data_IF_371301309893
#
_entry.id   IF_371301309893
#
_cell.length_a   1.000
_cell.length_b   1.000
_cell.length_c   1.000
_cell.angle_alpha   90.00
_cell.angle_beta   90.00
_cell.angle_gamma   90.00
#
_symmetry.space_group_name_H-M   'P 1'
#
loop_
_entity.id
_entity.type
_entity.pdbx_description
1 polymer ?
#
# COMPACT_ATOMS: atom_id res chain seq x y z
N UNK A 1 7.22 -13.58 -13.65
CA UNK A 1 6.72 -12.20 -12.53
C UNK A 1 7.99 -11.42 -12.65
N UNK A 2 8.18 -10.20 -12.84
CA UNK A 2 9.49 -9.53 -12.66
C UNK A 2 9.16 -9.22 -10.97
N UNK A 3 10.13 -9.89 -10.34
CA UNK A 3 10.82 -9.53 -9.05
C UNK A 3 10.82 -7.87 -8.86
N UNK A 4 11.78 -7.49 -9.25
CA UNK A 4 12.68 -6.58 -9.76
C UNK A 4 11.10 -5.25 -9.44
N UNK A 5 10.39 -5.52 -10.52
CA UNK A 5 8.82 -4.22 -9.93
C UNK A 5 8.02 -4.62 -9.01
N UNK A 6 8.11 -5.83 -8.32
CA UNK A 6 7.57 -5.85 -6.95
C UNK A 6 8.38 -5.40 -6.29
N UNK A 7 9.83 -5.57 -5.84
CA UNK A 7 10.88 -4.84 -5.00
C UNK A 7 10.35 -3.51 -4.59
N UNK A 8 10.50 -2.80 -6.06
CA UNK A 8 10.27 -1.22 -6.23
C UNK A 8 8.82 -0.95 -5.37
N UNK A 9 7.55 -1.57 -5.81
CA UNK A 9 6.36 -1.01 -5.18
C UNK A 9 6.46 -1.33 -3.59
N UNK A 10 6.99 -3.04 -3.11
CA UNK A 10 7.35 -2.92 -1.75
C UNK A 10 8.28 -2.12 -1.06
N UNK A 11 9.38 -1.34 -1.70
CA UNK A 11 10.19 -0.54 -1.59
C UNK A 11 9.46 0.74 -0.90
N UNK A 12 8.55 1.73 -1.80
CA UNK A 12 7.65 1.89 -1.94
C UNK A 12 6.98 2.61 -1.14
N UNK A 13 6.21 1.29 -0.65
CA UNK A 13 5.37 1.59 -0.01
C UNK A 13 5.69 1.23 1.39
N UNK A 14 6.77 0.55 1.91
CA UNK A 14 7.50 0.60 3.04
C UNK A 14 8.50 2.66 3.14
N UNK A 15 8.36 3.00 2.19
CA UNK A 15 9.78 4.28 2.52
C UNK A 15 8.20 5.26 2.77
N UNK A 16 7.18 4.79 1.95
CA UNK A 16 5.47 6.02 2.65
C UNK A 16 5.23 5.43 4.44
N UNK A 17 5.46 4.63 4.85
CA UNK A 17 5.64 3.98 5.92
C UNK A 17 6.44 3.85 7.23
N UNK A 18 7.61 3.83 6.85
CA UNK A 18 8.39 3.80 7.89
C UNK A 18 9.55 5.01 7.44
N UNK A 19 9.46 6.00 6.34
CA UNK A 19 10.41 6.57 5.86
C UNK A 19 12.00 6.05 4.89
N UNK A 20 12.57 5.21 5.34
CA UNK A 20 13.64 4.30 4.59
C UNK A 20 12.85 2.87 4.08
N UNK A 21 11.90 2.70 3.35
CA UNK A 21 11.68 1.93 2.56
C UNK A 21 12.69 0.93 2.39
N UNK A 22 13.74 1.38 1.26
CA UNK A 22 14.80 0.24 0.79
C UNK A 22 15.54 -0.45 2.10
N UNK A 23 16.04 0.28 2.94
CA UNK A 23 16.86 -0.22 3.82
C UNK A 23 15.93 -1.55 4.70
N UNK A 24 14.47 -1.16 4.62
CA UNK A 24 13.80 -2.06 5.66
C UNK A 24 13.41 -3.08 5.24
N UNK A 25 13.15 -2.65 3.90
CA UNK A 25 12.80 -4.21 2.48
C UNK A 25 14.00 -4.97 2.49
N UNK A 26 15.27 -4.56 2.28
CA UNK A 26 16.71 -5.36 2.22
C UNK A 26 16.76 -6.04 3.66
N UNK A 27 16.63 -5.92 4.63
CA UNK A 27 16.44 -6.26 5.64
C UNK A 27 15.43 -6.95 5.90
N UNK A 28 14.04 -7.00 5.58
CA UNK A 28 12.68 -7.93 5.60
C UNK A 28 13.32 -8.89 4.97
N UNK A 29 13.90 -8.82 3.77
CA UNK A 29 14.38 -9.78 2.93
C UNK A 29 15.83 -10.87 2.82
N UNK A 30 16.28 -10.00 3.64
CA UNK A 30 17.58 -10.59 3.93
C UNK A 30 18.33 -10.72 2.64
N UNK A 31 18.13 -9.42 1.72
CA UNK A 31 19.07 -9.10 0.37
C UNK A 31 20.00 -7.83 0.51
N UNK A 32 21.00 -8.54 -0.25
CA UNK A 32 22.22 -7.49 -0.22
C UNK A 32 20.93 -5.60 -0.77
N UNK A 33 22.21 -4.60 -0.06
CA UNK A 33 21.24 -3.38 -1.18
C UNK A 33 21.05 -3.22 -2.62
N UNK A 34 22.06 -4.12 -2.87
CA UNK A 34 22.29 -3.69 -4.97
C UNK A 34 21.28 -4.55 -5.62
N UNK A 35 20.44 -5.77 -4.58
CA UNK A 35 19.72 -6.46 -5.16
C UNK A 35 18.21 -5.73 -5.24
N UNK A 36 17.99 -4.07 -4.96
CA UNK A 36 17.00 -3.44 -5.62
C UNK A 36 16.97 -2.91 -6.50
N UNK A 37 18.26 -2.87 -7.40
CA UNK A 37 18.82 -2.49 -8.41
C UNK A 37 18.67 -3.08 -9.33
N UNK A 38 18.90 -4.60 -9.37
CA UNK A 38 19.51 -5.50 -10.27
C UNK A 38 18.52 -5.95 -11.20
N UNK A 39 17.95 -5.21 -12.27
CA UNK A 39 17.01 -5.58 -12.91
C UNK A 39 17.13 -7.72 -13.35
N UNK A 40 17.55 -8.45 -12.97
CA UNK A 40 17.53 -9.85 -13.33
C UNK A 40 17.71 -10.31 -11.90
N UNK A 41 17.21 -9.55 -11.14
CA UNK A 41 16.87 -10.14 -9.16
C UNK A 41 15.90 -11.37 -9.23
N UNK A 42 15.84 -12.24 -8.92
CA UNK A 42 15.02 -13.61 -9.04
C UNK A 42 15.27 -13.64 -7.15
N UNK A 43 13.74 -13.75 -6.71
CA UNK A 43 13.62 -13.97 -4.94
C UNK A 43 13.32 -15.76 -5.13
N UNK A 44 13.96 -15.88 -3.68
CA UNK A 44 13.49 -17.03 -3.65
C UNK A 44 12.27 -17.61 -3.41
N UNK A 45 11.62 -18.74 -3.02
CA UNK A 45 10.09 -18.94 -2.54
C UNK A 45 10.07 -18.31 -1.16
N UNK A 46 10.93 -18.66 -0.24
CA UNK A 46 10.79 -17.81 0.43
C UNK A 46 10.44 -16.30 1.13
N UNK A 47 11.76 -15.56 0.30
CA UNK A 47 11.61 -13.97 -0.08
C UNK A 47 10.16 -13.62 -0.20
N UNK A 48 9.61 -14.16 -1.53
CA UNK A 48 8.43 -14.05 -1.94
C UNK A 48 7.64 -13.98 -1.31
N UNK A 49 7.76 -15.26 0.07
CA UNK A 49 6.55 -15.49 0.78
C UNK A 49 6.93 -14.41 1.99
N UNK A 50 7.72 -13.71 2.33
CA UNK A 50 8.01 -12.48 3.06
C UNK A 50 7.14 -11.31 2.21
N UNK A 51 7.51 -10.83 1.30
CA UNK A 51 7.24 -9.87 0.34
C UNK A 51 5.57 -9.60 0.53
N UNK A 52 5.17 -11.03 0.02
CA UNK A 52 3.69 -10.86 0.15
C UNK A 52 3.31 -10.53 1.19
N UNK A 53 3.78 -10.68 2.62
CA UNK A 53 3.32 -10.12 3.84
C UNK A 53 3.18 -8.57 4.46
N UNK A 54 4.01 -8.38 3.47
CA UNK A 54 4.09 -6.69 3.04
C UNK A 54 2.79 -5.72 2.96
N UNK A 55 2.39 -6.80 2.57
CA UNK A 55 0.91 -6.02 1.84
C UNK A 55 -0.35 -6.94 2.60
N UNK A 56 -1.80 -6.05 2.55
CA UNK A 56 -2.94 -7.26 2.49
C UNK A 56 -2.75 -7.63 1.33
N UNK A 57 -3.63 -8.94 1.43
CA UNK A 57 -4.30 -9.94 0.22
C UNK A 57 -4.45 -9.16 -1.19
N UNK A 58 -5.47 -7.80 -0.84
CA UNK A 58 -5.57 -7.09 -1.84
C UNK A 58 -4.83 -6.71 -2.57
N UNK A 59 -3.93 -6.03 -1.67
CA UNK A 59 -2.48 -4.98 -2.40
C UNK A 59 -1.79 -6.39 -3.02
N UNK A 60 -1.44 -7.23 -2.45
CA UNK A 60 -0.18 -7.99 -3.09
C UNK A 60 -0.97 -8.77 -4.42
N UNK A 61 -2.46 -9.11 -4.27
CA UNK A 61 -3.15 -8.95 -5.64
C UNK A 61 -2.84 -7.81 -6.33
N UNK A 62 -2.91 -6.89 -6.27
CA UNK A 62 -2.72 -5.70 -7.16
C UNK A 62 -1.40 -5.38 -7.62
N UNK A 63 -0.79 -5.50 -6.73
CA UNK A 63 0.88 -5.53 -7.06
C UNK A 63 1.41 -6.46 -8.06
N UNK A 64 1.19 -7.52 -7.86
CA UNK A 64 1.44 -8.60 -9.37
C UNK A 64 0.59 -8.23 -10.80
N UNK A 65 -0.73 -8.07 -10.52
CA UNK A 65 -1.59 -7.54 -11.19
C UNK A 65 -0.51 -6.59 -12.01
N UNK A 66 0.07 -5.14 -11.89
CA UNK A 66 0.62 -4.06 -11.87
C UNK A 66 1.77 -4.93 -12.42
N UNK A 67 2.47 -5.59 -11.52
CA UNK A 67 3.70 -6.04 -12.21
C UNK A 67 3.62 -6.76 -13.56
N UNK A 68 2.59 -7.66 -14.18
CA UNK A 68 2.86 -8.01 -15.09
C UNK A 68 2.50 -6.84 -16.12
N UNK A 69 1.57 -6.24 -15.76
CA UNK A 69 1.03 -4.80 -16.72
C UNK A 69 2.24 -4.02 -17.29
N UNK A 70 3.02 -3.71 -16.25
CA UNK A 70 4.22 -3.25 -16.01
C UNK A 70 5.48 -3.54 -16.82
N UNK A 71 5.20 -5.49 -17.49
CA UNK A 71 5.92 -5.95 -18.25
C UNK A 71 5.84 -5.90 -19.74
N UNK A 72 4.83 -5.54 -20.03
CA UNK A 72 3.63 -5.70 -21.39
C UNK A 72 2.86 -4.22 -21.66
N UNK A 73 2.88 -3.40 -21.01
CA UNK A 73 2.83 -2.17 -21.22
C UNK A 73 3.29 -0.98 -20.06
N UNK A 74 4.18 -0.47 -20.25
CA UNK A 74 4.96 0.09 -19.35
C UNK A 74 4.27 1.96 -19.24
N UNK A 75 3.97 2.38 -18.28
CA UNK A 75 3.86 3.79 -18.22
C UNK A 75 4.94 4.62 -17.89
N UNK A 76 4.93 5.93 -18.49
CA UNK A 76 6.15 7.22 -18.22
C UNK A 76 6.08 7.54 -16.85
N UNK A 77 4.69 7.19 -16.25
CA UNK A 77 4.64 8.11 -14.90
C UNK A 77 5.21 7.13 -13.65
N UNK A 78 5.87 5.86 -14.38
CA UNK A 78 6.79 4.33 -13.71
C UNK A 78 5.87 3.69 -12.52
N UNK A 79 6.08 2.36 -12.48
CA UNK A 79 4.99 1.73 -12.28
C UNK A 79 4.51 1.68 -10.23
N UNK A 80 5.23 2.46 -9.92
CA UNK A 80 5.09 2.74 -8.29
C UNK A 80 3.43 4.37 -8.56
N UNK A 81 3.91 5.30 -9.39
CA UNK A 81 2.54 5.98 -9.56
C UNK A 81 1.05 5.41 -9.78
N UNK A 82 1.45 4.26 -11.18
CA UNK A 82 0.43 3.41 -11.73
C UNK A 82 -0.35 2.60 -10.25
N UNK A 83 0.59 2.55 -9.78
CA UNK A 83 -0.28 1.54 -8.69
C UNK A 83 -0.53 1.87 -7.62
N UNK A 84 -0.15 3.38 -7.36
CA UNK A 84 -1.19 4.19 -5.95
C UNK A 84 -2.10 4.57 -6.87
N UNK A 85 -2.43 4.94 -8.00
CA UNK A 85 -3.54 5.56 -8.92
C UNK A 85 -4.57 4.72 -9.29
N UNK A 86 -3.90 3.67 -9.22
CA UNK A 86 -5.17 2.02 -9.56
C UNK A 86 -5.66 1.80 -7.90
N UNK A 87 -4.90 1.94 -6.76
CA UNK A 87 -5.17 1.70 -5.27
C UNK A 87 -6.35 3.00 -5.37
N UNK A 88 -5.91 3.80 -5.45
CA UNK A 88 -6.77 5.10 -5.15
C UNK A 88 -8.08 5.10 -5.57
N UNK A 89 -8.03 4.84 -7.22
CA UNK A 89 -9.34 4.37 -8.07
C UNK A 89 -9.85 3.40 -7.61
N UNK A 90 -9.63 2.49 -7.25
CA UNK A 90 -10.33 0.98 -6.37
C UNK A 90 -10.37 1.55 -5.21
N UNK A 91 -10.21 2.24 -4.03
CA UNK A 91 -10.69 2.92 -3.02
C UNK A 91 -11.74 3.82 -3.17
N UNK A 92 -11.76 4.63 -4.00
CA UNK A 92 -13.05 5.22 -4.36
C UNK A 92 -14.25 4.87 -4.52
N UNK A 93 -13.83 3.89 -5.72
CA UNK A 93 -15.12 2.79 -5.68
C UNK A 93 -15.80 1.91 -4.36
N UNK A 94 -14.75 1.91 -3.80
CA UNK A 94 -15.39 1.26 -2.17
C UNK A 94 -16.45 2.00 -1.56
N UNK A 95 -15.08 3.20 -1.21
CA UNK A 95 -16.19 4.36 -1.01
C UNK A 95 -17.60 4.65 -1.16
N UNK A 96 -17.78 4.32 -2.47
CA UNK A 96 -19.68 4.15 -2.69
C UNK A 96 -20.08 3.04 -1.89
N UNK A 97 -19.41 1.61 -1.63
CA UNK A 97 -20.21 0.50 -1.43
C UNK A 97 -20.57 0.79 -0.01
N UNK A 98 -22.09 -0.18 0.03
CA UNK A 98 -23.17 0.10 1.28
C UNK A 98 -22.38 -1.14 2.39
N UNK A 99 -21.28 -1.98 1.82
CA UNK A 99 -20.73 -2.56 3.02
C UNK A 99 -19.15 -2.68 3.44
N UNK A 100 -18.83 -1.11 3.21
CA UNK A 100 -17.31 -0.43 3.51
C UNK A 100 -17.35 -0.14 5.12
N UNK A 101 -16.61 -1.04 5.52
CA UNK A 101 -16.38 -0.37 6.75
C UNK A 101 -14.26 0.18 7.17
N UNK A 102 -14.52 1.25 8.19
CA UNK A 102 -12.92 1.51 7.86
C UNK A 102 -12.63 1.23 9.70
N UNK A 103 -11.12 0.94 9.66
CA UNK A 103 -10.69 0.59 10.67
C UNK A 103 -9.42 1.58 10.92
N UNK A 104 -8.88 1.68 12.05
CA UNK A 104 -7.69 2.66 11.74
C UNK A 104 -7.30 1.51 12.69
N UNK A 105 -5.75 1.63 12.59
CA UNK A 105 -4.51 0.26 12.97
C UNK A 105 -3.24 1.28 13.82
N UNK A 106 -2.76 1.54 15.07
CA UNK A 106 -1.57 1.69 14.86
C UNK A 106 -0.67 1.19 15.10
N UNK A 107 0.39 1.38 14.38
CA UNK A 107 1.66 0.50 13.93
C UNK A 107 2.70 1.23 15.11
N UNK A 108 3.37 0.67 15.54
CA UNK A 108 4.25 1.11 16.88
C UNK A 108 5.84 1.03 15.82
N UNK A 109 6.23 1.93 16.03
CA UNK A 109 8.00 2.33 15.54
C UNK A 109 8.94 1.46 16.19
N UNK A 110 10.35 1.63 16.21
CA UNK A 110 11.48 0.86 16.87
C UNK A 110 11.58 2.49 17.65
N UNK A 111 11.33 3.22 16.76
CA UNK A 111 11.96 4.61 17.47
C UNK A 111 11.13 4.93 18.69
N UNK A 112 9.82 4.20 18.81
CA UNK A 112 9.34 4.98 19.68
C UNK A 112 7.74 5.74 19.07
N UNK A 113 8.79 5.80 18.24
CA UNK A 113 7.06 7.13 17.04
C UNK A 113 5.98 5.64 16.87
N UNK A 114 4.74 6.04 16.06
CA UNK A 114 3.90 5.42 15.87
C UNK A 114 3.22 6.45 14.44
N UNK A 115 3.06 5.36 13.25
CA UNK A 115 2.17 4.96 12.46
C UNK A 115 0.86 4.53 12.50
N UNK A 116 -0.25 5.61 11.81
CA UNK A 116 -1.22 5.88 12.04
C UNK A 116 -2.19 4.93 10.27
N UNK A 117 -2.81 4.25 10.31
CA UNK A 117 -3.17 3.51 9.29
C UNK A 117 -4.35 3.50 8.88
N UNK A 118 -5.22 3.67 7.98
CA UNK A 118 -6.37 3.90 7.84
C UNK A 118 -6.96 2.72 6.83
N UNK A 119 -7.87 1.53 7.44
CA UNK A 119 -8.19 0.41 6.01
C UNK A 119 -9.29 0.64 5.99
N UNK A 120 -9.38 0.77 4.52
CA UNK A 120 -10.88 0.36 3.91
C UNK A 120 -10.83 -1.63 3.81
N UNK A 121 -12.06 -1.21 4.35
CA UNK A 121 -12.19 -3.03 4.42
C UNK A 121 -13.73 -3.18 3.60
N UNK A 122 -13.98 -3.93 2.61
CA UNK A 122 -14.76 -4.46 1.76
C UNK A 122 -15.44 -5.60 2.31
N UNK A 123 -16.55 -5.90 2.82
CA UNK A 123 -16.85 -7.26 3.52
C UNK A 123 -18.05 -7.74 2.92
N UNK A 124 -17.90 -9.00 2.39
CA UNK A 124 -18.58 -9.72 1.07
C UNK A 124 -19.95 -10.55 1.87
N UNK A 125 -19.96 -10.24 3.35
CA UNK A 125 -20.86 -11.12 3.66
C UNK A 125 -20.97 -12.37 4.00
N UNK A 126 -20.04 -13.28 3.43
CA UNK A 126 -19.60 -14.47 3.13
C UNK A 126 -18.44 -14.55 4.35
N UNK A 127 -18.21 -15.85 4.82
CA UNK A 127 -17.56 -16.30 5.87
C UNK A 127 -16.08 -15.54 5.80
N UNK A 128 -16.02 -14.43 5.94
CA UNK A 128 -15.19 -13.45 6.99
C UNK A 128 -14.37 -13.14 5.25
N UNK A 129 -14.74 -13.18 4.09
CA UNK A 129 -14.16 -12.79 2.77
C UNK A 129 -14.31 -11.17 2.96
N UNK A 130 -12.81 -10.73 3.32
CA UNK A 130 -13.31 -9.20 3.67
C UNK A 130 -11.66 -8.60 2.91
N UNK A 131 -11.85 -8.05 1.75
CA UNK A 131 -10.57 -7.50 0.87
C UNK A 131 -10.45 -5.59 1.72
N UNK A 132 -9.14 -5.81 1.89
CA UNK A 132 -8.31 -4.38 2.65
C UNK A 132 -7.57 -3.82 1.72
N UNK A 133 -7.61 -2.90 1.79
CA UNK A 133 -6.86 -1.43 1.31
C UNK A 133 -6.19 -0.83 2.29
N UNK A 134 -5.06 -0.31 2.33
CA UNK A 134 -4.40 0.03 3.86
C UNK A 134 -3.85 1.01 3.42
N UNK A 135 -4.22 2.49 4.27
CA UNK A 135 -3.23 3.55 3.83
C UNK A 135 -2.74 4.39 4.86
N UNK A 136 -1.10 4.27 4.77
CA UNK A 136 -0.76 5.38 5.79
C UNK A 136 -1.11 7.13 5.89
N UNK A 137 -1.32 7.29 6.81
CA UNK A 137 -2.67 8.69 7.42
C UNK A 137 -1.71 9.28 7.45
N UNK A 138 -1.14 11.08 7.23
CA UNK A 138 -0.25 11.77 7.39
C UNK A 138 -0.38 12.24 9.36
N UNK A 139 0.16 12.74 9.93
CA UNK A 139 0.49 12.74 11.42
C UNK A 139 -0.82 13.46 11.54
N UNK A 140 -0.98 15.29 11.14
CA UNK A 140 -1.67 16.52 11.29
C UNK A 140 -3.42 15.81 11.29
N UNK A 141 -3.86 14.61 10.07
CA UNK A 141 -4.95 13.71 10.04
C UNK A 141 -5.25 13.12 11.02
N UNK A 142 -3.83 11.89 11.36
CA UNK A 142 -4.24 11.25 12.69
C UNK A 142 -4.56 11.85 14.19
N UNK A 143 -4.04 13.07 13.92
CA UNK A 143 -4.63 13.89 15.10
C UNK A 143 -5.52 14.78 15.21
N UNK A 144 -6.27 14.68 14.14
CA UNK A 144 -7.45 15.36 13.97
C UNK A 144 -8.19 14.08 14.22
N UNK A 145 -8.04 13.20 13.78
CA UNK A 145 -8.68 11.34 13.92
C UNK A 145 -9.26 11.32 15.29
N UNK A 146 -7.95 11.46 15.91
CA UNK A 146 -8.27 11.27 17.64
C UNK A 146 -8.53 11.99 18.34
N UNK A 147 -8.65 13.32 18.18
CA UNK A 147 -9.42 14.43 18.42
C UNK A 147 -10.65 14.30 18.19
N UNK A 148 -11.41 13.58 17.33
CA UNK A 148 -12.87 13.35 16.59
C UNK A 148 -12.95 14.74 16.19
N UNK A 149 -12.47 15.30 15.48
CA UNK A 149 -12.91 16.35 14.43
C UNK A 149 -13.32 16.20 13.75
N UNK A 150 -12.21 14.97 12.88
CA UNK A 150 -12.78 14.41 11.39
C UNK A 150 -13.19 13.37 11.85
N UNK A 151 -13.96 12.51 11.21
CA UNK A 151 -14.36 10.94 11.10
C UNK A 151 -13.63 10.58 9.42
N UNK A 152 -12.70 8.92 10.09
CA UNK A 152 -12.26 8.27 9.19
C UNK A 152 -12.66 8.47 7.73
N UNK A 153 -14.37 8.12 7.45
CA UNK A 153 -14.73 7.66 6.22
C UNK A 153 -14.86 9.38 5.68
N UNK A 154 -15.50 10.09 6.44
CA UNK A 154 -15.33 11.42 5.58
C UNK A 154 -13.78 11.93 4.98
N UNK A 155 -13.37 11.53 5.96
CA UNK A 155 -11.41 11.89 5.48
C UNK A 155 -11.33 11.15 4.50
N UNK A 156 -11.30 9.59 4.39
CA UNK A 156 -11.54 9.06 3.03
C UNK A 156 -11.99 9.81 1.72
N UNK A 157 -13.04 9.87 2.12
CA UNK A 157 -14.07 10.55 1.16
C UNK A 157 -13.74 11.74 0.54
N UNK A 158 -13.13 12.94 1.78
CA UNK A 158 -12.63 14.08 0.88
C UNK A 158 -11.12 13.48 0.54
N UNK A 159 -10.71 13.48 0.99
CA UNK A 159 -8.80 13.15 0.37
C UNK A 159 -8.63 12.30 -0.68
N UNK A 160 -9.16 10.53 -1.00
CA UNK A 160 -9.40 9.79 -1.89
C UNK A 160 -9.81 9.94 -3.17
N UNK A 161 -11.19 10.87 -2.83
CA UNK A 161 -11.99 11.62 -4.22
C UNK A 161 -11.20 12.74 -4.65
N UNK A 162 -10.41 13.40 -4.20
CA UNK A 162 -9.91 14.84 -4.93
C UNK A 162 -8.78 14.45 -6.05
N UNK A 163 -9.35 14.46 -7.08
CA UNK A 163 -8.71 14.29 -8.60
C UNK A 163 -7.53 14.70 -8.61
N UNK A 164 -6.45 13.80 -8.64
CA UNK A 164 -4.95 14.68 -8.76
C UNK A 164 -5.04 15.89 -9.59
N UNK A 165 -4.61 16.98 -9.17
CA UNK A 165 -4.13 18.59 -9.91
C UNK A 165 -3.27 17.61 -10.85
N UNK A 166 -3.96 17.66 -12.29
CA UNK A 166 -3.33 17.84 -13.43
C UNK A 166 -2.45 19.18 -13.24
N UNK A 167 -1.56 19.60 -13.18
CA UNK A 167 -0.65 20.58 -13.55
C UNK A 167 -0.13 20.91 -15.06
#
# INVERSE_FOLDING_TARGET
MNDQTLLTLAAAILTGRIGDGPAALTKALHLAPTALTDEHVTLTHAQRDRLRYLFTDYEWMLAKKMAVLDATDPEEGGIVARYQAAKARIARSWLAAPNLATRYVKEPLPDGGQLMHLQLRLDYGEHGLVDVLDFVVPETVAKHIEAKQIDLLTWAKQYLLAEPKTE
#
